data_IF_587149983788
#
_entry.id   IF_587149983788
#
_cell.length_a   1.000
_cell.length_b   1.000
_cell.length_c   1.000
_cell.angle_alpha   90.00
_cell.angle_beta   90.00
_cell.angle_gamma   90.00
#
_symmetry.space_group_name_H-M   'P 1'
#
loop_
_entity.id
_entity.type
_entity.pdbx_description
1 polymer ?
#
# COMPACT_ATOMS: atom_id res chain seq x y z
N UNK A 1 -58.33 -43.12 33.60
CA UNK A 1 -56.86 -43.16 33.61
C UNK A 1 -56.13 -42.59 32.49
N UNK A 2 -56.12 -41.23 32.34
CA UNK A 2 -55.36 -40.14 31.19
C UNK A 2 -54.02 -40.23 31.71
N UNK A 3 -53.48 -40.35 30.45
CA UNK A 3 -52.03 -40.83 30.33
C UNK A 3 -52.18 -39.04 29.62
N UNK A 4 -50.97 -38.11 30.53
CA UNK A 4 -50.64 -36.79 30.02
C UNK A 4 -49.04 -37.17 28.81
N UNK A 5 -48.82 -36.89 28.14
CA UNK A 5 -47.44 -36.67 26.99
C UNK A 5 -47.52 -35.44 26.89
N UNK A 6 -46.72 -35.11 27.60
CA UNK A 6 -45.43 -33.75 27.61
C UNK A 6 -44.63 -33.57 26.37
N UNK A 7 -44.62 -32.86 25.35
CA UNK A 7 -43.84 -32.63 24.64
C UNK A 7 -42.96 -31.68 25.10
N UNK A 8 -41.77 -32.35 25.01
CA UNK A 8 -40.62 -31.59 25.07
C UNK A 8 -39.69 -30.36 23.97
N UNK A 9 -40.22 -29.34 23.62
CA UNK A 9 -40.21 -28.84 22.71
C UNK A 9 -38.19 -28.02 22.61
N UNK A 10 -37.75 -29.14 22.16
CA UNK A 10 -36.02 -28.63 21.78
C UNK A 10 -35.95 -27.52 20.73
N UNK A 11 -35.46 -26.01 21.92
CA UNK A 11 -35.27 -24.78 21.06
C UNK A 11 -33.87 -25.14 20.09
N UNK A 12 -33.68 -25.09 19.13
CA UNK A 12 -32.17 -25.30 18.28
C UNK A 12 -31.79 -23.40 18.44
N UNK A 13 -30.93 -23.18 19.34
CA UNK A 13 -30.57 -22.03 19.32
C UNK A 13 -29.21 -21.93 18.17
N UNK A 14 -29.68 -21.13 16.76
CA UNK A 14 -28.61 -21.45 15.52
C UNK A 14 -28.05 -20.22 16.17
N UNK A 15 -26.89 -20.12 16.42
CA UNK A 15 -25.44 -18.75 16.28
C UNK A 15 -25.29 -19.43 15.14
N UNK A 16 -25.36 -17.79 14.70
CA UNK A 16 -24.72 -17.20 13.79
C UNK A 16 -23.23 -16.69 13.73
N UNK A 17 -22.26 -17.44 13.49
CA UNK A 17 -20.89 -17.11 13.47
C UNK A 17 -20.94 -15.83 12.43
N UNK A 18 -21.28 -14.92 12.75
CA UNK A 18 -20.46 -13.75 12.13
C UNK A 18 -18.67 -13.55 11.49
N UNK A 19 -18.47 -14.33 10.94
CA UNK A 19 -16.73 -14.36 10.52
C UNK A 19 -17.02 -12.89 9.69
N UNK A 20 -16.17 -11.80 10.36
CA UNK A 20 -15.82 -10.75 10.00
C UNK A 20 -14.74 -10.67 9.54
N UNK A 21 -14.55 -10.70 8.10
CA UNK A 21 -13.06 -10.79 7.30
C UNK A 21 -12.74 -9.92 7.36
N UNK A 22 -11.74 -9.24 7.90
CA UNK A 22 -11.05 -8.52 8.03
C UNK A 22 -9.87 -8.32 6.44
N UNK A 23 -10.04 -7.62 5.90
CA UNK A 23 -9.77 -6.78 4.45
C UNK A 23 -8.24 -6.48 4.83
N UNK A 24 -7.36 -7.13 4.84
CA UNK A 24 -5.94 -6.83 5.00
C UNK A 24 -5.91 -5.65 4.12
N UNK A 25 -6.11 -4.46 4.37
CA UNK A 25 -5.59 -3.53 3.49
C UNK A 25 -4.19 -3.37 2.85
N UNK A 26 -3.46 -4.69 1.77
CA UNK A 26 -2.36 -4.61 1.87
C UNK A 26 -1.73 -3.36 0.82
N UNK A 27 -0.73 -2.44 1.61
CA UNK A 27 -0.23 -1.36 1.29
C UNK A 27 0.44 -1.59 0.23
N UNK A 28 0.67 -2.53 -0.59
CA UNK A 28 1.48 -2.68 -1.55
C UNK A 28 1.15 -3.61 -2.28
N UNK A 29 1.04 -3.47 -4.11
CA UNK A 29 0.83 -3.70 -4.77
C UNK A 29 2.03 -4.71 -5.84
N UNK A 30 1.86 -5.68 -6.09
CA UNK A 30 2.42 -6.46 -7.47
C UNK A 30 2.55 -6.73 -8.52
N UNK A 31 3.55 -6.83 -9.25
CA UNK A 31 3.55 -6.48 -10.88
C UNK A 31 4.47 -7.29 -11.42
N UNK A 32 4.71 -8.14 -12.42
CA UNK A 32 5.52 -8.79 -13.07
C UNK A 32 5.68 -8.37 -14.19
N UNK A 33 7.18 -8.19 -14.54
CA UNK A 33 7.19 -7.25 -15.64
C UNK A 33 8.63 -8.11 -16.42
N UNK A 34 8.89 -8.08 -17.76
CA UNK A 34 10.04 -8.46 -18.79
C UNK A 34 9.73 -9.89 -18.96
N UNK A 35 8.51 -10.37 -19.54
CA UNK A 35 7.82 -11.54 -19.85
C UNK A 35 7.90 -12.35 -18.58
N UNK A 36 8.04 -12.02 -17.67
CA UNK A 36 8.32 -12.79 -16.37
C UNK A 36 9.15 -13.18 -15.58
N UNK A 37 10.37 -12.25 -16.00
CA UNK A 37 11.65 -11.99 -15.85
C UNK A 37 11.80 -11.25 -14.38
N UNK A 38 11.22 -10.33 -13.20
CA UNK A 38 11.18 -9.86 -12.39
C UNK A 38 9.87 -9.55 -12.25
N UNK A 39 9.74 -9.56 -10.68
CA UNK A 39 8.77 -8.78 -9.53
C UNK A 39 8.76 -7.42 -9.16
N UNK A 40 8.00 -6.85 -8.88
CA UNK A 40 7.86 -5.09 -8.60
C UNK A 40 6.63 -5.21 -7.61
N UNK A 41 7.23 -5.31 -6.45
CA UNK A 41 6.35 -4.64 -5.59
C UNK A 41 6.62 -3.54 -4.81
N UNK A 42 5.50 -2.42 -5.00
CA UNK A 42 5.53 -1.07 -4.72
C UNK A 42 4.59 -0.96 -3.71
N UNK A 43 4.31 0.03 -2.68
CA UNK A 43 3.41 0.35 -2.04
C UNK A 43 4.26 1.76 -0.64
N UNK A 44 3.85 1.55 0.13
CA UNK A 44 3.83 2.85 1.39
C UNK A 44 4.61 2.24 2.42
N UNK A 45 5.58 2.79 3.35
CA UNK A 45 6.56 2.19 4.34
C UNK A 45 5.23 2.26 5.26
N UNK A 46 4.44 3.67 5.54
CA UNK A 46 3.64 3.99 6.48
C UNK A 46 2.30 4.13 6.18
N UNK A 47 1.11 3.18 6.82
CA UNK A 47 0.06 3.51 7.19
C UNK A 47 -0.75 3.61 7.71
N UNK A 48 -1.72 5.00 8.42
CA UNK A 48 -2.50 5.19 7.47
C UNK A 48 -1.35 7.09 6.61
N UNK A 49 -1.53 7.30 5.43
CA UNK A 49 -0.84 8.55 4.82
C UNK A 49 -1.69 9.90 5.53
N UNK A 50 -0.61 10.90 5.74
CA UNK A 50 -1.36 12.26 6.00
C UNK A 50 -0.79 13.41 5.40
N UNK A 51 -1.80 14.25 4.67
CA UNK A 51 -1.16 15.23 4.18
C UNK A 51 -0.27 16.13 4.89
N UNK A 52 0.31 16.55 4.27
CA UNK A 52 1.96 17.46 4.92
C UNK A 52 2.48 16.96 5.44
N UNK A 53 2.83 15.80 5.71
CA UNK A 53 3.79 14.71 6.25
C UNK A 53 4.53 14.64 5.58
N UNK A 54 6.02 13.38 5.82
CA UNK A 54 6.83 13.24 4.82
C UNK A 54 6.32 11.31 4.43
N UNK A 55 6.43 11.16 3.57
CA UNK A 55 5.88 9.59 3.22
C UNK A 55 6.60 9.11 2.43
N UNK A 56 7.17 7.71 2.61
CA UNK A 56 7.87 6.77 2.09
C UNK A 56 7.10 5.67 1.06
N UNK A 57 7.61 5.68 -0.32
CA UNK A 57 7.04 4.78 -1.03
C UNK A 57 8.48 3.48 -0.70
N UNK A 58 8.11 2.28 -0.43
CA UNK A 58 8.71 1.46 -0.80
C UNK A 58 8.75 0.38 -1.85
N UNK A 59 9.89 0.12 -2.58
CA UNK A 59 10.06 -0.24 -3.92
C UNK A 59 11.08 -1.46 -3.67
N UNK A 60 10.43 -2.66 -4.00
CA UNK A 60 11.06 -4.12 -3.90
C UNK A 60 10.97 -4.85 -5.18
N UNK A 61 12.27 -5.55 -5.80
CA UNK A 61 12.81 -5.95 -7.13
C UNK A 61 13.19 -7.26 -6.81
N UNK A 62 12.34 -8.55 -7.54
CA UNK A 62 13.37 -9.80 -7.42
C UNK A 62 13.17 -9.76 -8.67
N UNK A 63 13.94 -11.07 -9.39
CA UNK A 63 13.92 -11.99 -10.43
C UNK A 63 13.12 -12.95 -10.52
N UNK A 64 13.51 -13.54 -11.65
CA UNK A 64 12.22 -15.06 -11.55
C UNK A 64 12.52 -16.14 -10.31
N UNK A 65 13.79 -16.34 -9.97
CA UNK A 65 14.07 -17.02 -8.76
C UNK A 65 13.72 -16.41 -7.51
N UNK A 66 13.26 -15.50 -7.53
CA UNK A 66 13.38 -14.30 -6.27
C UNK A 66 14.60 -13.53 -5.54
N UNK A 67 15.53 -14.18 -6.19
CA UNK A 67 16.85 -13.20 -6.05
C UNK A 67 16.91 -11.55 -6.01
N UNK A 68 17.32 -10.57 -5.30
CA UNK A 68 17.16 -9.25 -4.77
C UNK A 68 18.06 -8.70 -6.11
N UNK A 69 17.27 -8.12 -6.83
CA UNK A 69 17.81 -7.32 -8.02
C UNK A 69 18.36 -5.90 -7.78
N UNK A 70 19.55 -5.47 -7.62
CA UNK A 70 20.70 -4.09 -7.14
C UNK A 70 20.73 -3.16 -8.20
N UNK A 71 21.69 -2.14 -7.77
CA UNK A 71 21.81 -1.31 -9.10
C UNK A 71 21.01 -0.34 -9.47
N UNK A 72 19.99 -0.46 -8.91
CA UNK A 72 18.56 -0.04 -10.05
C UNK A 72 18.45 1.30 -9.89
N UNK A 73 18.76 2.14 -8.38
CA UNK A 73 18.40 3.66 -8.02
C UNK A 73 18.03 4.34 -9.12
N UNK A 74 19.89 4.60 -10.08
CA UNK A 74 19.92 5.61 -10.94
C UNK A 74 18.96 5.15 -12.64
N UNK A 75 18.79 3.87 -12.82
CA UNK A 75 17.61 3.74 -13.86
C UNK A 75 16.15 3.46 -13.47
N UNK A 76 15.87 3.44 -12.37
CA UNK A 76 14.46 3.82 -11.90
C UNK A 76 14.31 5.50 -12.09
N UNK A 77 12.58 5.25 -12.47
CA UNK A 77 12.00 6.54 -12.40
C UNK A 77 10.73 6.31 -11.70
N UNK A 78 10.22 7.24 -10.24
CA UNK A 78 9.08 6.82 -9.69
C UNK A 78 8.68 8.60 -10.12
N UNK A 79 7.36 8.32 -9.83
CA UNK A 79 6.41 9.52 -9.94
C UNK A 79 5.08 9.27 -9.21
N UNK A 80 4.57 10.18 -8.24
CA UNK A 80 3.47 10.27 -7.71
C UNK A 80 2.57 10.50 -8.32
N UNK A 81 1.57 9.95 -8.50
CA UNK A 81 0.22 10.48 -9.01
C UNK A 81 -0.90 10.35 -8.37
N UNK A 82 -0.86 11.41 -7.66
CA UNK A 82 -2.01 12.48 -7.22
C UNK A 82 -3.63 12.61 -7.70
N UNK A 83 -4.05 13.02 -6.38
CA UNK A 83 -6.05 13.32 -6.99
C UNK A 83 -5.98 14.11 -8.40
N UNK A 84 -6.85 13.43 -8.94
CA UNK A 84 -7.23 14.34 -10.48
C UNK A 84 -6.24 14.40 -11.56
N UNK A 85 -4.85 13.06 -11.20
CA UNK A 85 -4.67 13.26 -11.73
C UNK A 85 -2.88 13.77 -11.85
N UNK A 86 -2.66 14.90 -10.97
CA UNK A 86 -1.15 15.74 -10.84
C UNK A 86 -0.23 14.41 -10.87
N UNK A 87 0.85 14.50 -11.42
CA UNK A 87 2.26 13.60 -10.93
C UNK A 87 3.49 14.49 -10.45
N UNK A 88 4.05 13.70 -9.88
CA UNK A 88 5.36 14.48 -9.41
C UNK A 88 6.53 13.38 -9.25
N UNK A 89 7.81 13.65 -10.00
CA UNK A 89 8.88 12.74 -9.85
C UNK A 89 9.38 12.88 -8.10
N UNK A 90 9.85 11.58 -8.12
CA UNK A 90 10.89 11.88 -7.21
C UNK A 90 12.08 10.85 -7.47
N UNK A 91 13.23 11.52 -6.20
CA UNK A 91 14.37 10.98 -6.42
C UNK A 91 14.16 9.47 -5.45
N UNK A 92 14.81 8.47 -6.54
CA UNK A 92 14.87 6.91 -5.55
C UNK A 92 16.28 6.95 -5.32
N UNK A 93 16.40 6.01 -4.36
CA UNK A 93 17.44 5.54 -3.40
C UNK A 93 17.68 4.29 -3.11
N UNK A 94 18.44 3.61 -2.85
CA UNK A 94 18.81 2.02 -2.80
C UNK A 94 18.74 1.82 -0.91
N UNK A 95 17.99 1.33 -0.67
CA UNK A 95 18.05 1.09 0.89
C UNK A 95 19.15 0.43 1.57
N UNK A 96 19.61 1.12 2.25
CA UNK A 96 20.87 0.85 3.01
C UNK A 96 21.00 -0.96 3.76
N UNK A 97 21.85 -1.71 3.08
CA UNK A 97 21.94 -3.69 4.02
C UNK A 97 20.63 -4.23 3.40
N UNK A 98 19.60 -3.52 2.20
CA UNK A 98 18.60 -4.32 1.71
C UNK A 98 18.65 -4.42 0.26
N UNK A 99 19.60 -5.31 0.15
CA UNK A 99 19.38 -5.80 -1.11
C UNK A 99 18.03 -6.05 -2.01
N UNK A 100 17.72 -5.40 -3.24
CA UNK A 100 16.83 -4.88 -3.67
C UNK A 100 15.47 -4.58 -3.49
N UNK A 101 15.97 -3.52 -2.53
CA UNK A 101 14.85 -2.82 -1.76
C UNK A 101 15.32 -0.88 -2.55
N UNK A 102 14.18 -0.46 -2.83
CA UNK A 102 14.55 0.93 -2.84
C UNK A 102 13.18 2.12 -2.24
N UNK A 103 13.95 3.44 -2.02
CA UNK A 103 12.77 3.89 -1.86
C UNK A 103 12.73 5.37 -2.16
N UNK A 104 11.53 6.02 -2.00
CA UNK A 104 11.60 7.58 -2.34
C UNK A 104 10.83 8.27 -1.66
N UNK A 105 10.91 9.43 -1.41
CA UNK A 105 10.07 10.76 -0.07
C UNK A 105 9.53 11.21 -1.33
N UNK A 106 8.22 11.54 -0.66
CA UNK A 106 7.75 12.81 -0.77
C UNK A 106 6.47 13.51 0.09
N UNK A 107 5.89 14.76 -0.26
CA UNK A 107 4.90 15.19 0.77
C UNK A 107 3.62 15.13 -0.01
N UNK A 108 3.00 14.19 0.17
CA UNK A 108 1.08 14.46 0.14
C UNK A 108 0.99 15.91 0.20
N UNK A 109 0.02 16.68 -0.43
CA UNK A 109 -0.60 18.35 -0.04
C UNK A 109 -1.61 17.75 0.01
N UNK A 110 -2.56 16.81 -1.00
CA UNK A 110 -3.97 16.55 -0.97
C UNK A 110 -4.44 15.85 -0.98
N UNK A 111 -5.59 15.49 0.21
CA UNK A 111 -6.51 14.73 0.89
C UNK A 111 -7.01 13.56 -0.93
N UNK A 112 -6.68 12.28 -0.26
CA UNK A 112 -7.38 11.78 -1.34
C UNK A 112 -6.47 10.15 -2.09
N UNK A 113 -6.66 9.29 -3.01
CA UNK A 113 -5.85 8.02 -3.35
C UNK A 113 -4.83 8.51 -4.15
N UNK A 114 -3.72 8.29 -3.98
CA UNK A 114 -2.32 8.30 -4.46
C UNK A 114 -1.78 6.45 -5.04
N UNK A 115 -1.62 7.04 -6.58
CA UNK A 115 -0.67 6.25 -6.91
C UNK A 115 0.57 6.36 -6.97
N UNK A 116 1.50 5.34 -7.21
CA UNK A 116 2.76 4.86 -7.65
C UNK A 116 3.15 4.56 -9.08
N UNK A 117 3.73 5.41 -9.91
CA UNK A 117 4.21 4.83 -10.92
C UNK A 117 5.93 4.84 -10.98
N UNK A 118 6.30 3.26 -11.61
CA UNK A 118 7.57 2.88 -11.73
C UNK A 118 7.79 2.80 -13.18
N UNK A 119 8.51 3.31 -13.43
CA UNK A 119 9.24 3.03 -14.56
C UNK A 119 10.71 2.57 -14.82
N UNK A 120 11.54 2.50 -16.02
CA UNK A 120 12.98 2.73 -16.22
C UNK A 120 13.34 1.31 -17.04
N UNK A 121 14.60 0.92 -16.34
CA UNK A 121 15.32 -0.40 -17.00
C UNK A 121 15.74 -1.55 -16.02
N UNK A 122 15.42 -2.65 -16.07
CA UNK A 122 16.32 -3.79 -15.53
C UNK A 122 16.90 -4.43 -16.02
N UNK A 123 18.24 -4.44 -16.61
CA UNK A 123 19.15 -5.22 -17.77
C UNK A 123 18.90 -4.30 -18.80
N UNK A 124 18.65 -5.20 -19.45
CA UNK A 124 17.87 -4.47 -21.25
C UNK A 124 16.14 -4.40 -21.29
N UNK A 125 15.49 -4.71 -20.16
CA UNK A 125 13.81 -4.83 -20.32
C UNK A 125 13.36 -3.57 -19.45
N UNK A 126 12.81 -2.59 -20.74
CA UNK A 126 12.01 -1.63 -20.23
C UNK A 126 10.76 -2.32 -19.21
N UNK A 127 9.90 -0.94 -18.46
CA UNK A 127 8.98 -1.05 -18.16
C UNK A 127 8.76 0.37 -17.88
N UNK A 128 7.49 -0.09 -17.84
CA UNK A 128 6.48 0.88 -16.99
C UNK A 128 5.08 0.82 -16.27
N UNK A 129 5.17 0.84 -15.33
CA UNK A 129 3.96 0.61 -14.63
C UNK A 129 3.72 1.52 -13.53
N UNK A 130 1.64 1.48 -13.56
CA UNK A 130 1.21 2.10 -12.40
C UNK A 130 0.92 1.52 -11.12
N UNK A 131 0.87 1.16 -10.05
CA UNK A 131 0.63 0.74 -9.13
C UNK A 131 -0.58 1.49 -8.14
N UNK A 132 -1.98 1.08 -9.06
CA UNK A 132 -2.90 1.77 -7.79
C UNK A 132 -3.09 1.06 -6.80
N UNK A 133 -4.08 2.16 -6.55
CA UNK A 133 -5.45 1.86 -5.15
C UNK A 133 -4.07 1.30 -3.68
N UNK A 134 -2.70 1.70 -3.44
CA UNK A 134 -1.91 1.60 -2.49
C UNK A 134 -2.17 2.37 -1.37
N UNK A 135 -2.71 3.38 -1.50
CA UNK A 135 -3.06 4.24 -0.39
C UNK A 135 -3.96 5.06 -0.99
N UNK A 136 -4.43 5.67 1.01
CA UNK A 136 -5.05 7.22 0.84
C UNK A 136 -4.52 8.05 1.50
N UNK A 137 -4.07 9.16 1.30
CA UNK A 137 -3.81 10.30 1.94
C UNK A 137 -4.93 11.13 2.64
N UNK A 138 -5.37 11.14 4.41
CA UNK A 138 -5.87 11.51 5.05
C UNK A 138 -5.51 12.94 5.90
N UNK A 139 -6.37 13.47 5.76
CA UNK A 139 -6.01 14.86 6.56
C UNK A 139 -5.32 14.40 7.89
N UNK A 140 -4.42 15.45 8.21
CA UNK A 140 -3.55 15.30 9.35
C UNK A 140 -4.52 15.57 10.89
N UNK A 141 -4.79 14.82 12.08
CA UNK A 141 -5.39 14.98 12.77
C UNK A 141 -5.16 16.11 14.30
N UNK A 142 -3.67 16.18 13.91
CA UNK A 142 -3.17 17.33 14.51
C UNK A 142 -3.09 18.67 13.93
N UNK A 143 -3.39 18.70 12.88
CA UNK A 143 -3.21 19.89 12.23
C UNK A 143 -4.93 20.26 11.99
N UNK A 144 -5.75 19.14 12.19
CA UNK A 144 -7.14 19.85 11.85
C UNK A 144 -7.97 19.94 13.56
N UNK A 145 -7.35 19.46 14.38
CA UNK A 145 -7.46 19.83 16.17
C UNK A 145 -7.93 20.88 16.16
N UNK A 146 -8.78 21.82 16.67
CA UNK A 146 -8.77 23.44 17.00
C UNK A 146 -7.76 23.70 18.34
N UNK A 147 -7.68 22.49 19.07
CA UNK A 147 -6.99 22.67 20.30
C UNK A 147 -5.50 22.66 20.40
N UNK A 148 -4.94 22.61 18.92
CA UNK A 148 -3.69 22.81 18.81
C UNK A 148 -3.08 23.68 18.38
N UNK A 149 -4.11 24.52 18.20
CA UNK A 149 -4.33 26.04 18.05
C UNK A 149 -3.56 26.61 18.73
N UNK A 150 -2.55 26.67 19.91
CA UNK A 150 -1.76 28.00 20.63
C UNK A 150 -1.64 28.73 20.45
N UNK A 151 -2.16 29.79 19.85
CA UNK A 151 -1.76 31.28 19.63
C UNK A 151 -1.31 31.57 20.91
N UNK A 152 0.17 32.49 20.95
CA UNK A 152 0.81 32.96 21.44
C UNK A 152 0.31 34.31 22.15
#
# INVERSE_FOLDING_TARGET
MSSFRTSSATRTLAASLFILLASSAFAHVTKVVGDGAYTIVAGYLDSPLYAGQIEHVDISITDAAGAPVEGLAESLRVEIVGPGGATVAVSVRAVRNSPGKYVADFIPTVVGNYDVRVSGFIGEHEFDEVFEGVEMVHADPVVNDPATISVP
#
